data_IF_331621815190
#
_entry.id   IF_331621815190
#
_cell.length_a   1.000
_cell.length_b   1.000
_cell.length_c   1.000
_cell.angle_alpha   90.00
_cell.angle_beta   90.00
_cell.angle_gamma   90.00
#
_symmetry.space_group_name_H-M   'P 1'
#
loop_
_entity.id
_entity.type
_entity.pdbx_description
1 polymer ?
#
# COMPACT_ATOMS: atom_id res chain seq x y z
N UNK A 1 -8.56 0.70 13.38
CA UNK A 1 -7.84 0.35 12.19
C UNK A 1 -8.77 0.20 10.56
N UNK A 2 -9.92 0.42 10.82
CA UNK A 2 -10.70 0.88 9.56
C UNK A 2 -10.65 2.36 9.05
N UNK A 3 -10.12 3.48 9.90
CA UNK A 3 -9.94 4.98 8.90
C UNK A 3 -8.67 5.10 8.11
N UNK A 4 -7.71 3.89 7.84
CA UNK A 4 -6.59 4.65 7.22
C UNK A 4 -6.21 3.36 5.34
N UNK A 5 -7.37 2.84 5.57
CA UNK A 5 -7.67 2.10 4.35
C UNK A 5 -7.37 2.34 3.21
N UNK A 6 -8.32 3.48 2.85
CA UNK A 6 -8.72 4.21 1.77
C UNK A 6 -7.21 4.63 1.22
N UNK A 7 -6.79 5.67 2.61
CA UNK A 7 -5.50 6.43 2.79
C UNK A 7 -4.02 5.31 2.15
N UNK A 8 -4.37 4.25 2.71
CA UNK A 8 -2.84 2.88 2.00
C UNK A 8 -3.23 2.83 0.59
N UNK A 9 -4.43 3.02 0.48
CA UNK A 9 -4.95 2.32 -1.50
C UNK A 9 -4.21 4.09 -2.32
N UNK A 10 -4.12 5.16 -1.70
CA UNK A 10 -4.20 6.17 -2.16
C UNK A 10 -2.51 6.65 -2.47
N UNK A 11 -1.73 6.03 -1.44
CA UNK A 11 -0.08 5.94 -1.35
C UNK A 11 -0.02 4.36 -2.13
N UNK A 12 -0.10 3.68 -2.37
CA UNK A 12 0.15 1.99 -3.16
C UNK A 12 0.03 2.96 -5.19
N UNK A 13 -0.94 4.27 -4.89
CA UNK A 13 -0.82 4.51 -6.74
C UNK A 13 0.37 5.40 -6.90
N UNK A 14 0.66 5.85 -5.83
CA UNK A 14 2.32 6.66 -6.26
C UNK A 14 1.49 7.90 -6.57
N UNK A 15 -0.26 8.35 -6.39
CA UNK A 15 -0.31 9.71 -6.41
C UNK A 15 -0.83 10.04 -5.00
N UNK A 16 -0.63 9.51 -3.99
CA UNK A 16 -1.56 9.36 -2.75
C UNK A 16 -1.36 10.73 -2.35
N UNK A 17 -0.29 12.17 -2.02
CA UNK A 17 -0.42 12.96 -1.77
C UNK A 17 -1.18 14.22 -2.10
N UNK A 18 -1.86 13.97 -3.17
CA UNK A 18 -2.76 14.33 -4.02
C UNK A 18 -4.54 14.39 -3.70
N UNK A 19 -4.33 13.08 -3.27
CA UNK A 19 -6.25 12.78 -2.95
C UNK A 19 -5.95 12.71 -1.12
N UNK A 20 -5.08 12.35 -0.18
CA UNK A 20 -5.04 12.23 1.21
C UNK A 20 -5.33 13.72 1.77
N UNK A 21 -6.34 14.03 2.64
CA UNK A 21 -6.39 14.96 3.36
C UNK A 21 -5.77 14.86 4.60
N UNK A 22 -5.63 15.59 5.03
CA UNK A 22 -4.80 15.61 6.82
C UNK A 22 -6.17 16.64 7.62
N UNK A 23 -7.19 17.05 7.16
CA UNK A 23 -8.80 17.63 8.22
C UNK A 23 -9.46 17.77 6.84
N UNK A 24 -10.56 17.73 8.01
CA UNK A 24 -12.21 18.18 6.93
C UNK A 24 -11.48 19.60 6.45
N UNK A 25 -11.19 20.53 6.87
CA UNK A 25 -10.88 21.45 5.63
C UNK A 25 -10.36 21.37 4.26
N UNK A 26 -9.09 20.68 4.32
CA UNK A 26 -8.04 19.93 3.87
C UNK A 26 -8.80 19.43 2.58
N UNK A 27 -9.80 18.25 3.03
CA UNK A 27 -10.79 17.42 2.23
C UNK A 27 -11.55 18.29 1.46
N UNK A 28 -12.14 19.42 1.87
CA UNK A 28 -12.90 20.50 1.11
C UNK A 28 -12.19 21.02 0.06
N UNK A 29 -10.92 21.64 0.81
CA UNK A 29 -10.13 22.89 -0.24
C UNK A 29 -9.72 21.89 -1.36
N UNK A 30 -9.24 20.29 -1.57
CA UNK A 30 -9.11 19.50 -2.32
C UNK A 30 -10.15 19.22 -3.23
N UNK A 31 -11.35 18.52 -2.91
CA UNK A 31 -12.29 18.49 -3.95
C UNK A 31 -12.96 19.33 -4.12
N UNK A 32 -12.74 20.55 -3.75
CA UNK A 32 -13.20 21.68 -4.85
C UNK A 32 -12.60 22.02 -5.68
N UNK A 33 -11.19 21.49 -5.02
CA UNK A 33 -10.18 22.44 -6.29
C UNK A 33 -10.08 21.56 -7.28
N UNK A 34 -10.52 20.41 -7.63
CA UNK A 34 -10.55 19.09 -8.03
C UNK A 34 -12.14 19.32 -9.11
N UNK A 35 -13.02 19.64 -8.22
CA UNK A 35 -13.91 19.69 -9.15
C UNK A 35 -14.11 21.20 -9.95
N UNK A 36 -13.61 22.68 -9.40
CA UNK A 36 -13.21 23.19 -10.06
C UNK A 36 -12.76 23.46 -11.46
N UNK A 37 -11.50 22.64 -11.79
CA UNK A 37 -10.28 22.08 -12.01
C UNK A 37 -10.39 21.21 -13.35
N UNK A 38 -11.67 20.62 -14.21
CA UNK A 38 -11.06 19.97 -15.23
C UNK A 38 -10.42 19.16 -15.59
N UNK A 39 -9.32 20.65 -15.88
CA UNK A 39 -7.65 20.18 -16.51
C UNK A 39 -7.15 19.29 -15.46
N UNK A 40 -6.81 19.63 -14.00
CA UNK A 40 -6.64 18.94 -13.10
C UNK A 40 -6.77 17.72 -12.74
N UNK A 41 -8.74 17.42 -12.72
CA UNK A 41 -9.05 16.56 -12.24
C UNK A 41 -8.53 15.41 -13.64
N UNK A 42 -8.67 16.22 -14.92
CA UNK A 42 -8.09 14.96 -16.25
C UNK A 42 -6.75 14.31 -16.08
N UNK A 43 -5.89 15.35 -15.55
CA UNK A 43 -4.98 14.62 -15.41
C UNK A 43 -4.54 13.63 -14.72
N UNK A 44 -5.36 14.07 -13.09
CA UNK A 44 -5.19 13.22 -12.10
C UNK A 44 -5.52 11.48 -12.50
N UNK A 45 -7.14 11.32 -13.40
CA UNK A 45 -7.47 10.75 -13.88
C UNK A 45 -6.90 10.01 -14.90
N UNK A 46 -5.88 9.95 -15.82
CA UNK A 46 -5.08 9.78 -16.49
C UNK A 46 -3.96 9.53 -15.86
N UNK A 47 -3.52 9.63 -14.94
CA UNK A 47 -2.36 9.30 -14.34
C UNK A 47 -2.65 8.19 -13.38
N UNK A 48 -4.08 8.26 -12.57
CA UNK A 48 -4.27 6.76 -12.31
C UNK A 48 -4.72 5.37 -12.92
N UNK A 49 -5.13 6.48 -14.50
CA UNK A 49 -5.62 4.78 -15.08
C UNK A 49 -4.18 4.27 -15.99
N UNK A 50 -2.66 5.49 -16.14
CA UNK A 50 -1.37 4.48 -16.67
C UNK A 50 -0.75 3.63 -15.43
N UNK A 51 -0.82 4.12 -14.32
CA UNK A 51 -0.51 3.49 -13.13
C UNK A 51 -1.62 2.32 -12.56
N UNK A 52 -2.72 1.93 -12.70
CA UNK A 52 -3.84 0.92 -12.41
C UNK A 52 -3.30 -0.02 -12.50
N UNK A 53 -2.35 -0.60 -13.83
CA UNK A 53 -1.63 -2.07 -13.97
C UNK A 53 -0.53 -2.26 -13.43
N UNK A 54 0.35 -1.22 -13.27
CA UNK A 54 2.17 -1.60 -12.83
C UNK A 54 1.67 -1.08 -11.15
N UNK A 55 0.73 -0.30 -10.47
CA UNK A 55 0.73 0.00 -9.00
C UNK A 55 0.58 -1.59 -8.28
N UNK A 56 1.85 -1.60 -7.08
CA UNK A 56 1.64 -2.76 -5.94
C UNK A 56 0.37 -3.16 -5.76
N UNK A 57 -1.18 -2.29 -5.85
CA UNK A 57 -2.15 -2.65 -5.30
C UNK A 57 -2.46 -4.21 -5.90
N UNK A 58 -2.19 -4.10 -7.36
CA UNK A 58 -3.09 -5.44 -8.54
C UNK A 58 -2.10 -6.14 -8.54
N UNK A 59 -1.09 -5.66 -8.03
CA UNK A 59 -0.24 -7.22 -8.09
C UNK A 59 -0.06 -8.40 -7.22
N UNK A 60 -0.93 -9.13 -7.67
CA UNK A 60 -1.49 -10.43 -6.54
C UNK A 60 -0.54 -11.16 -6.28
N UNK A 61 0.70 -11.59 -7.22
CA UNK A 61 1.73 -12.38 -6.96
C UNK A 61 2.64 -11.80 -6.18
N UNK A 62 3.33 -10.74 -6.07
CA UNK A 62 4.26 -9.97 -4.88
C UNK A 62 3.10 -10.15 -3.58
N UNK A 63 2.15 -9.62 -3.71
CA UNK A 63 1.62 -10.10 -2.20
C UNK A 63 1.50 -11.06 -2.09
N UNK A 64 1.15 -12.21 -2.35
CA UNK A 64 1.00 -13.53 -2.09
C UNK A 64 2.47 -13.76 -1.49
N UNK A 65 3.42 -13.34 -2.25
CA UNK A 65 4.79 -13.89 -2.21
C UNK A 65 5.15 -13.28 -0.42
N UNK A 66 4.97 -11.94 -0.57
CA UNK A 66 5.40 -11.20 0.99
C UNK A 66 4.18 -11.67 2.03
N UNK A 67 3.09 -12.15 1.99
CA UNK A 67 2.07 -12.68 2.68
C UNK A 67 2.30 -14.58 3.07
N UNK A 68 3.27 -15.07 2.20
CA UNK A 68 4.02 -16.65 2.95
C UNK A 68 5.22 -16.22 3.46
N UNK A 69 6.28 -14.92 2.95
CA UNK A 69 7.04 -14.12 3.74
C UNK A 69 6.85 -14.42 5.43
N UNK A 70 5.55 -13.22 5.49
CA UNK A 70 5.56 -13.33 7.05
C UNK A 70 5.36 -14.50 8.01
N UNK A 71 4.10 -15.34 7.03
CA UNK A 71 3.74 -16.85 7.92
C UNK A 71 5.20 -17.40 8.04
N UNK A 72 6.22 -17.70 6.97
CA UNK A 72 7.52 -18.03 7.54
C UNK A 72 8.23 -17.50 8.60
N UNK A 73 8.33 -16.47 8.69
CA UNK A 73 8.93 -15.68 9.59
C UNK A 73 8.21 -15.71 10.98
N UNK A 74 7.10 -15.93 11.08
CA UNK A 74 6.15 -16.67 12.13
C UNK A 74 6.37 -17.56 12.70
N UNK A 75 6.55 -18.15 11.94
CA UNK A 75 6.88 -19.85 12.20
C UNK A 75 8.15 -19.92 12.46
N UNK A 76 9.11 -19.26 12.56
CA UNK A 76 10.73 -19.92 12.52
C UNK A 76 10.63 -18.52 14.08
N UNK A 77 10.25 -17.46 14.58
CA UNK A 77 10.01 -17.05 15.81
C UNK A 77 9.11 -18.14 16.79
N UNK A 78 8.71 -18.84 16.38
CA UNK A 78 7.70 -19.58 17.40
C UNK A 78 8.65 -20.90 17.20
N UNK A 79 9.28 -21.77 16.33
CA UNK A 79 10.16 -22.85 16.45
C UNK A 79 11.48 -22.03 17.35
N UNK A 80 11.99 -20.80 17.54
CA UNK A 80 13.48 -20.28 17.86
C UNK A 80 12.71 -20.20 19.88
N UNK A 81 11.11 -20.61 20.21
CA UNK A 81 11.18 -20.22 21.29
C UNK A 81 10.63 -19.26 21.95
N UNK A 82 10.82 -17.75 20.72
CA UNK A 82 10.30 -16.71 21.19
C UNK A 82 8.89 -16.56 21.08
N UNK A 83 8.81 -15.39 21.82
CA UNK A 83 7.10 -14.64 21.89
C UNK A 83 6.73 -13.97 20.62
N UNK A 84 5.76 -13.76 20.36
CA UNK A 84 4.85 -13.42 19.05
C UNK A 84 5.42 -11.70 19.57
N UNK A 85 6.54 -10.87 18.40
CA UNK A 85 7.16 -9.67 17.93
C UNK A 85 6.58 -8.74 16.94
N UNK A 86 6.81 -7.81 16.79
CA UNK A 86 6.72 -6.82 15.67
C UNK A 86 7.90 -6.99 14.79
N UNK A 87 7.51 -7.28 13.64
CA UNK A 87 8.53 -7.49 12.53
C UNK A 87 7.96 -7.03 11.14
N UNK A 88 8.95 -6.35 10.30
CA UNK A 88 8.14 -6.05 8.68
C UNK A 88 8.94 -7.03 7.87
N UNK A 89 8.14 -7.10 7.68
CA UNK A 89 8.28 -8.15 6.08
C UNK A 89 9.16 -7.01 4.82
N UNK A 90 10.38 -7.96 4.54
CA UNK A 90 11.30 -7.23 3.86
C UNK A 90 11.07 -7.92 2.24
N UNK A 91 11.56 -7.72 1.00
CA UNK A 91 12.01 -8.36 0.07
C UNK A 91 12.92 -8.49 -0.71
N UNK A 92 13.32 -9.41 0.63
CA UNK A 92 14.59 -10.42 0.27
C UNK A 92 14.73 -11.75 0.86
N UNK A 93 14.85 -12.32 -0.11
CA UNK A 93 14.40 -14.52 -0.27
C UNK A 93 15.62 -15.02 0.76
N UNK A 94 16.58 -14.00 0.98
CA UNK A 94 17.74 -14.56 1.46
C UNK A 94 17.57 -15.22 3.39
N UNK A 95 16.24 -14.73 3.27
CA UNK A 95 15.04 -14.67 5.36
C UNK A 95 14.43 -15.79 4.48
N UNK A 96 14.49 -16.68 3.37
CA UNK A 96 13.58 -17.55 3.08
C UNK A 96 14.28 -18.60 1.95
N UNK A 97 14.54 -19.65 3.04
CA UNK A 97 14.82 -20.92 2.82
C UNK A 97 13.60 -21.56 2.24
N UNK A 98 13.52 -21.54 0.73
CA UNK A 98 12.42 -22.69 0.30
C UNK A 98 13.48 -23.72 0.87
N UNK A 99 12.44 -24.48 1.64
CA UNK A 99 12.79 -25.68 2.14
C UNK A 99 13.63 -26.09 0.96
N UNK A 100 15.02 -26.60 1.44
CA UNK A 100 15.97 -27.89 0.23
C UNK A 100 15.97 -29.12 0.87
#
# INVERSE_FOLDING_TARGET
>A
MATRVAGSLCLATGVGEEMIASSMKDYEEKAVSLALNRAKLQDLTDRLKGVRMSCPLFDTSRWVRNLERAYFKMWNIYCSGQHPQHFKVTENDSEFPYDQ
#
